data_IF_955280639591
#
_entry.id   IF_955280639591
#
_cell.length_a   1.000
_cell.length_b   1.000
_cell.length_c   1.000
_cell.angle_alpha   90.00
_cell.angle_beta   90.00
_cell.angle_gamma   90.00
#
_symmetry.space_group_name_H-M   'P 1'
#
loop_
_entity.id
_entity.type
_entity.pdbx_description
1 polymer ?
#
# COMPACT_ATOMS: atom_id res chain seq x y z
N UNK A 1 14.63 -16.98 7.55
CA UNK A 1 14.22 -15.91 6.77
C UNK A 1 14.99 -15.95 5.42
N UNK A 2 15.87 -16.00 4.94
CA UNK A 2 16.31 -15.75 3.47
C UNK A 2 16.25 -16.62 2.76
N UNK A 3 16.80 -18.54 3.59
CA UNK A 3 16.55 -19.20 2.81
C UNK A 3 15.30 -19.79 2.43
N UNK A 4 14.54 -19.14 2.88
CA UNK A 4 12.76 -18.76 2.57
C UNK A 4 12.26 -17.89 1.69
N UNK A 5 12.92 -17.15 1.53
CA UNK A 5 13.20 -15.89 0.59
C UNK A 5 13.33 -16.79 -1.19
N UNK A 6 14.56 -17.25 -0.74
CA UNK A 6 15.04 -17.62 -1.69
C UNK A 6 14.22 -18.94 -2.84
N UNK A 7 13.41 -19.07 -1.99
CA UNK A 7 12.30 -20.40 -2.51
C UNK A 7 11.29 -19.28 -3.39
N UNK A 8 11.58 -18.59 -3.64
CA UNK A 8 9.98 -17.65 -4.37
C UNK A 8 10.58 -16.58 -5.32
N UNK A 9 12.09 -16.32 -5.33
CA UNK A 9 13.22 -14.97 -6.00
C UNK A 9 14.48 -15.69 -6.24
N UNK A 10 15.04 -15.40 -7.44
CA UNK A 10 16.32 -15.86 -7.31
C UNK A 10 17.37 -14.21 -6.38
N UNK A 11 16.64 -13.50 -6.91
CA UNK A 11 16.74 -12.04 -5.71
C UNK A 11 15.81 -11.67 -4.35
N UNK A 12 16.93 -11.24 -3.53
CA UNK A 12 16.14 -10.47 -2.50
C UNK A 12 16.17 -9.23 -1.84
N UNK A 13 15.38 -9.03 -1.71
CA UNK A 13 15.41 -7.27 -1.06
C UNK A 13 15.25 -7.66 0.66
N UNK A 14 15.95 -6.68 1.37
CA UNK A 14 16.21 -6.61 2.71
C UNK A 14 15.87 -5.56 2.83
N UNK A 15 14.39 -4.78 3.95
CA UNK A 15 14.57 -3.55 4.28
C UNK A 15 14.51 -3.51 5.99
N UNK A 16 14.73 -2.26 6.73
CA UNK A 16 14.66 -1.73 7.53
C UNK A 16 12.91 -1.87 7.88
N UNK A 17 12.75 -2.79 9.65
CA UNK A 17 11.26 -2.88 9.68
C UNK A 17 11.31 -1.68 10.60
N UNK A 18 10.01 -1.68 10.12
CA UNK A 18 9.85 -0.22 11.19
C UNK A 18 8.46 -0.08 11.62
N UNK A 19 7.93 0.44 12.87
CA UNK A 19 5.89 0.39 13.25
C UNK A 19 6.12 1.35 13.23
N UNK A 20 4.99 1.01 11.47
CA UNK A 20 4.41 2.40 11.24
C UNK A 20 2.73 2.05 10.69
N UNK A 21 1.78 2.70 10.38
CA UNK A 21 0.77 2.81 9.32
C UNK A 21 0.66 2.54 8.42
N UNK A 22 -0.20 1.53 8.27
CA UNK A 22 0.03 1.16 6.44
C UNK A 22 -1.07 1.67 5.83
N UNK A 23 -1.00 2.80 4.88
CA UNK A 23 -1.74 3.39 4.11
C UNK A 23 -2.07 3.15 2.25
N UNK A 24 -3.22 3.31 1.96
CA UNK A 24 -3.50 2.35 0.61
C UNK A 24 -4.19 3.62 0.10
N UNK A 25 -3.35 3.86 -1.39
CA UNK A 25 -4.43 5.01 -2.25
C UNK A 25 -4.63 4.03 -3.49
N UNK A 26 -5.87 3.77 -4.21
CA UNK A 26 -6.20 3.51 -5.14
C UNK A 26 -5.92 4.22 -6.75
N UNK A 27 -5.35 4.27 -7.81
CA UNK A 27 -5.60 4.82 -8.99
C UNK A 27 -6.10 4.42 -10.25
N UNK A 28 -6.92 5.06 -10.63
CA UNK A 28 -7.58 4.47 -12.09
C UNK A 28 -7.35 5.62 -12.74
N UNK A 29 -6.84 5.24 -13.96
CA UNK A 29 -6.89 5.98 -15.66
C UNK A 29 -6.01 5.38 -15.99
N UNK A 30 -5.80 6.38 -17.20
CA UNK A 30 -4.65 6.23 -18.53
C UNK A 30 -4.08 7.61 -18.21
N UNK A 31 -4.44 8.44 -19.38
CA UNK A 31 -4.24 9.50 -19.49
C UNK A 31 -4.35 10.76 -18.62
N UNK A 32 -5.57 10.75 -18.02
CA UNK A 32 -6.38 11.64 -17.04
C UNK A 32 -6.57 10.25 -15.36
N UNK A 33 -5.28 10.54 -14.80
CA UNK A 33 -5.39 9.50 -13.76
C UNK A 33 -5.83 10.58 -12.55
N UNK A 34 -6.81 9.80 -12.17
CA UNK A 34 -7.37 10.08 -10.51
C UNK A 34 -6.62 9.19 -9.58
N UNK A 35 -7.03 9.89 -8.28
CA UNK A 35 -6.80 9.14 -6.90
C UNK A 35 -7.87 8.73 -6.09
N UNK A 36 -8.28 7.87 -5.13
CA UNK A 36 -8.75 7.39 -3.98
C UNK A 36 -8.60 8.47 -3.18
N UNK A 37 -9.41 8.62 -2.07
CA UNK A 37 -8.70 9.26 -0.83
C UNK A 37 -8.35 8.12 -0.29
N UNK A 38 -7.22 8.10 0.77
CA UNK A 38 -6.40 6.76 1.30
C UNK A 38 -7.22 6.44 2.22
N UNK A 39 -6.89 4.91 2.18
CA UNK A 39 -7.24 4.14 3.24
C UNK A 39 -6.06 3.48 4.29
N UNK A 40 -6.84 3.44 5.48
CA UNK A 40 -5.62 2.93 6.57
C UNK A 40 -6.11 1.55 6.70
N UNK A 41 -4.95 0.25 6.83
CA UNK A 41 -5.19 -0.71 7.02
C UNK A 41 -5.50 -1.12 8.76
N UNK A 42 -6.13 -0.77 9.32
CA UNK A 42 -6.57 -1.10 10.82
C UNK A 42 -6.04 -2.50 11.28
N UNK A 43 -4.61 -3.05 12.15
CA UNK A 43 -4.34 -4.31 12.51
C UNK A 43 -4.71 -3.92 13.70
N UNK A 44 -5.10 -5.37 14.60
CA UNK A 44 -5.17 -5.55 15.63
C UNK A 44 -3.56 -6.71 15.83
N UNK A 45 -2.72 -6.58 15.12
CA UNK A 45 -1.45 -7.90 14.88
C UNK A 45 -0.11 -6.39 14.24
N UNK A 46 1.08 -6.72 15.28
CA UNK A 46 2.28 -6.55 14.75
C UNK A 46 2.68 -6.67 13.10
N UNK A 47 1.87 -7.95 12.54
CA UNK A 47 2.45 -7.64 10.81
C UNK A 47 1.35 -8.27 10.09
N UNK A 48 1.05 -7.80 8.92
CA UNK A 48 0.11 -8.59 8.03
C UNK A 48 0.56 -9.45 6.72
N UNK A 49 1.02 -10.47 7.62
CA UNK A 49 1.27 -11.94 6.64
C UNK A 49 0.07 -12.28 6.20
N UNK A 50 -0.22 -13.41 5.34
CA UNK A 50 -1.09 -13.46 4.60
C UNK A 50 -2.06 -14.54 5.24
N UNK A 51 -1.89 -15.17 6.30
CA UNK A 51 -3.11 -15.65 7.15
C UNK A 51 -3.78 -14.44 7.52
N UNK A 52 -3.13 -13.05 7.89
CA UNK A 52 -3.77 -11.94 8.40
C UNK A 52 -4.73 -11.68 7.18
N UNK A 53 -4.35 -11.67 5.91
CA UNK A 53 -4.88 -11.18 4.86
C UNK A 53 -5.74 -12.13 4.73
N UNK A 54 -6.32 -13.05 4.48
CA UNK A 54 -6.95 -14.01 3.66
C UNK A 54 -7.65 -15.41 5.16
N UNK A 55 -7.25 -15.06 5.81
CA UNK A 55 -7.42 -16.75 6.80
C UNK A 55 -8.50 -16.00 8.19
N UNK A 56 -7.88 -14.72 8.79
CA UNK A 56 -8.63 -14.27 9.87
C UNK A 56 -9.73 -12.67 9.62
N UNK A 57 -9.72 -12.54 8.76
CA UNK A 57 -10.31 -11.50 7.77
C UNK A 57 -10.56 -10.46 9.28
N UNK A 58 -10.43 -10.39 10.00
CA UNK A 58 -10.28 -9.41 11.03
C UNK A 58 -9.47 -7.95 10.51
N UNK A 59 -9.59 -7.56 9.40
CA UNK A 59 -8.84 -6.22 9.16
C UNK A 59 -10.11 -5.43 8.81
N UNK A 60 -9.97 -4.30 9.45
CA UNK A 60 -10.50 -3.15 9.33
C UNK A 60 -10.37 -2.11 8.28
N UNK A 61 -10.64 -1.51 7.70
CA UNK A 61 -10.16 -0.70 7.17
C UNK A 61 -11.23 0.62 6.76
N UNK A 62 -10.38 1.86 7.57
CA UNK A 62 -10.32 3.05 7.88
C UNK A 62 -10.60 4.14 6.32
N UNK A 63 -11.50 4.00 6.01
CA UNK A 63 -11.97 5.10 4.60
C UNK A 63 -13.22 6.20 4.88
N UNK A 64 -11.99 6.80 5.05
CA UNK A 64 -11.08 7.82 4.77
C UNK A 64 -9.61 7.77 6.09
N UNK A 65 -8.66 7.59 5.84
CA UNK A 65 -7.96 7.41 6.80
C UNK A 65 -7.67 8.47 7.90
N UNK A 66 -7.37 8.40 9.13
CA UNK A 66 -7.39 9.41 9.79
C UNK A 66 -6.06 10.11 10.60
N UNK A 67 -5.99 10.75 8.96
CA UNK A 67 -4.62 12.02 8.78
C UNK A 67 -4.96 13.44 8.65
N UNK A 68 -3.95 14.58 8.18
CA UNK A 68 -3.90 15.83 7.80
C UNK A 68 -4.49 15.50 6.60
N UNK A 69 -5.26 16.72 6.30
CA UNK A 69 -5.61 16.82 4.63
C UNK A 69 -4.51 17.25 4.08
N UNK A 70 -3.29 17.81 4.97
CA UNK A 70 -1.95 18.02 4.01
C UNK A 70 -1.39 17.03 3.50
N UNK A 71 -0.98 15.72 4.34
CA UNK A 71 -1.02 14.04 3.73
C UNK A 71 -1.49 13.75 3.27
N UNK A 72 -2.96 13.94 3.52
CA UNK A 72 -3.67 13.09 2.20
C UNK A 72 -3.40 14.12 0.63
N UNK A 73 -3.32 15.00 0.81
CA UNK A 73 -2.81 15.31 -0.51
C UNK A 73 -1.53 15.30 -0.59
N UNK A 74 -0.27 15.09 -0.36
CA UNK A 74 0.73 14.88 -0.37
C UNK A 74 0.66 13.21 -1.25
N UNK A 75 0.19 12.05 -0.48
CA UNK A 75 0.05 10.65 -0.41
C UNK A 75 -0.60 10.51 -1.57
N UNK A 76 -1.71 11.10 -2.01
CA UNK A 76 -2.33 11.11 -3.35
C UNK A 76 -1.55 11.87 -4.83
N UNK A 77 -0.68 12.79 -4.49
CA UNK A 77 0.37 13.57 -5.49
C UNK A 77 1.34 12.10 -5.81
N UNK A 78 2.21 12.06 -4.78
CA UNK A 78 2.63 10.82 -4.64
C UNK A 78 2.97 9.71 -5.57
N UNK A 79 1.43 8.86 -4.98
CA UNK A 79 0.98 7.90 -5.73
C UNK A 79 0.65 8.05 -7.65
N UNK A 80 -0.06 9.52 -7.66
CA UNK A 80 0.01 9.78 -9.17
C UNK A 80 1.40 9.64 -9.44
N UNK A 81 2.24 10.66 -9.40
CA UNK A 81 3.76 10.96 -9.53
C UNK A 81 4.22 9.61 -10.01
N UNK A 82 4.32 8.59 -8.73
CA UNK A 82 5.23 6.95 -9.11
C UNK A 82 4.18 6.67 -10.46
N UNK A 83 2.86 6.42 -10.33
CA UNK A 83 1.95 5.67 -11.45
C UNK A 83 2.76 5.70 -13.13
N UNK A 84 2.52 7.45 -13.23
CA UNK A 84 3.11 8.24 -14.58
C UNK A 84 4.33 7.78 -14.71
N UNK A 85 5.33 7.87 -13.72
CA UNK A 85 6.62 7.53 -14.00
C UNK A 85 7.21 6.14 -14.30
N UNK A 86 6.01 5.42 -14.28
CA UNK A 86 6.48 3.38 -14.54
C UNK A 86 5.87 3.52 -15.42
N UNK A 87 4.95 4.79 -16.49
CA UNK A 87 3.83 4.45 -17.29
C UNK A 87 2.93 3.77 -17.02
N UNK A 88 2.13 3.52 -15.97
CA UNK A 88 0.81 3.02 -15.72
C UNK A 88 -0.37 3.04 -16.45
N UNK A 89 -1.30 1.93 -16.71
CA UNK A 89 -2.26 2.29 -17.51
C UNK A 89 -3.46 1.67 -16.51
N UNK A 90 -4.71 2.06 -16.71
CA UNK A 90 -5.98 1.49 -16.18
C UNK A 90 -5.66 1.18 -14.42
N UNK A 91 -5.73 0.41 -13.92
CA UNK A 91 -6.02 0.09 -12.30
C UNK A 91 -4.64 -0.14 -11.60
N UNK A 92 -4.11 0.42 -10.55
CA UNK A 92 -3.07 0.06 -9.59
C UNK A 92 -4.10 0.60 -8.19
N UNK A 93 -3.07 0.15 -7.52
CA UNK A 93 -2.86 0.48 -5.47
C UNK A 93 -1.73 0.84 -4.85
N UNK A 94 -1.41 2.08 -4.35
CA UNK A 94 -0.23 2.19 -4.05
C UNK A 94 0.05 2.19 -2.78
N UNK A 95 0.62 1.55 -2.13
CA UNK A 95 0.67 1.71 -0.48
C UNK A 95 1.95 1.99 -0.07
N UNK A 96 1.70 2.91 1.21
CA UNK A 96 2.61 3.77 1.62
C UNK A 96 2.45 3.09 3.05
#
# INVERSE_FOLDING_TARGET
ALKLAFQYDSRVLVEQGVNAREIEVGLLGNYDVKSTLPGEVVKDVDFYDYDAKYIDNKITMDIPAKISDDVVVVMRQNAETAFRAIGGLGLSRCDF
#
